data_IF_116001538477
#
_entry.id   IF_116001538477
#
_cell.length_a   1.000
_cell.length_b   1.000
_cell.length_c   1.000
_cell.angle_alpha   90.00
_cell.angle_beta   90.00
_cell.angle_gamma   90.00
#
_symmetry.space_group_name_H-M   'P 1'
#
loop_
_entity.id
_entity.type
_entity.pdbx_description
1 polymer ?
#
# COMPACT_ATOMS: atom_id res chain seq x y z
N UNK A 1 -6.05 13.58 21.24
CA UNK A 1 -6.94 11.86 22.10
C UNK A 1 -6.08 11.16 22.08
N UNK A 2 -5.38 10.23 23.22
CA UNK A 2 -4.61 9.65 23.36
C UNK A 2 -5.70 8.10 23.10
N UNK A 3 -5.17 7.12 22.31
CA UNK A 3 -6.00 5.85 22.28
C UNK A 3 -4.74 4.71 22.68
N UNK A 4 -5.21 3.70 23.34
CA UNK A 4 -4.64 2.48 24.02
C UNK A 4 -4.89 1.25 23.36
N UNK A 5 -3.89 0.79 23.04
CA UNK A 5 -4.30 -0.74 22.28
C UNK A 5 -5.26 -1.64 23.49
N UNK A 6 -6.01 -2.33 22.88
CA UNK A 6 -6.47 -3.55 23.22
C UNK A 6 -6.07 -4.72 22.24
N UNK A 7 -5.54 -5.72 23.22
CA UNK A 7 -4.91 -7.38 22.60
C UNK A 7 -6.59 -8.08 23.11
N UNK A 8 -6.67 -8.86 21.60
CA UNK A 8 -7.26 -10.09 22.13
C UNK A 8 -6.36 -11.00 21.29
N UNK A 9 -6.46 -12.58 21.32
CA UNK A 9 -6.22 -13.57 22.10
C UNK A 9 -4.49 -13.74 21.06
N UNK A 10 -4.36 -13.07 19.78
CA UNK A 10 -3.33 -12.93 18.63
C UNK A 10 -3.03 -11.76 17.91
N UNK A 11 -3.75 -10.54 18.25
CA UNK A 11 -3.66 -9.42 17.79
C UNK A 11 -3.74 -8.43 18.96
N UNK A 12 -3.39 -7.01 18.49
CA UNK A 12 -2.93 -5.78 19.26
C UNK A 12 -4.35 -5.13 18.23
N UNK A 13 -5.31 -4.41 18.54
CA UNK A 13 -6.20 -3.12 18.09
C UNK A 13 -5.85 -2.24 18.37
N UNK A 14 -5.83 -1.47 18.00
CA UNK A 14 -6.02 0.14 18.22
C UNK A 14 -7.02 1.06 17.65
N UNK A 15 -8.04 1.36 18.69
CA UNK A 15 -9.67 2.03 17.63
C UNK A 15 -9.26 3.12 17.71
N UNK A 16 -9.66 3.92 16.44
CA UNK A 16 -9.43 5.16 15.93
C UNK A 16 -10.48 6.11 16.93
N UNK A 17 -9.62 7.21 17.06
CA UNK A 17 -10.53 8.43 18.56
C UNK A 17 -11.89 8.75 18.09
N UNK A 18 -12.15 9.34 16.79
CA UNK A 18 -13.25 9.85 16.39
C UNK A 18 -13.99 8.57 15.04
N UNK A 19 -15.22 8.37 15.57
CA UNK A 19 -16.32 7.24 15.08
C UNK A 19 -16.13 7.14 13.63
N UNK A 20 -16.04 8.68 12.76
CA UNK A 20 -15.52 8.81 11.05
C UNK A 20 -14.31 8.47 10.98
N UNK A 21 -13.24 8.47 11.41
CA UNK A 21 -11.47 8.08 11.37
C UNK A 21 -11.73 6.91 10.30
N UNK A 22 -11.76 6.58 9.52
CA UNK A 22 -11.24 5.58 8.37
C UNK A 22 -9.90 5.60 8.03
N UNK A 23 -8.91 4.61 8.65
CA UNK A 23 -7.91 3.89 7.85
C UNK A 23 -7.60 3.86 6.42
N UNK A 24 -6.88 3.95 6.07
CA UNK A 24 -6.75 3.52 4.29
C UNK A 24 -5.63 3.10 4.36
N UNK A 25 -4.52 3.17 3.93
CA UNK A 25 -3.63 2.75 3.42
C UNK A 25 -2.76 3.10 4.87
N UNK A 26 -1.61 1.85 4.69
CA UNK A 26 -0.76 1.99 5.95
C UNK A 26 0.66 1.44 5.51
N UNK A 27 1.65 2.02 6.35
CA UNK A 27 3.30 1.50 6.11
C UNK A 27 4.48 1.69 7.46
N UNK A 28 5.06 0.51 6.97
CA UNK A 28 5.83 0.70 8.04
C UNK A 28 7.54 1.54 7.74
N UNK A 29 7.76 1.99 9.07
CA UNK A 29 8.98 2.57 8.68
C UNK A 29 10.27 2.21 9.34
N UNK A 30 11.50 2.21 8.55
CA UNK A 30 12.68 1.89 9.13
C UNK A 30 13.21 1.75 10.53
N UNK A 31 12.47 3.13 11.29
CA UNK A 31 12.60 3.69 12.75
C UNK A 31 11.03 2.54 13.56
N UNK A 32 10.56 2.09 12.90
CA UNK A 32 9.64 1.00 13.64
C UNK A 32 8.00 1.87 13.99
N UNK A 33 8.27 2.71 13.22
CA UNK A 33 6.67 3.82 13.25
C UNK A 33 5.75 3.25 12.10
N UNK A 34 4.55 3.30 12.54
CA UNK A 34 3.97 2.52 11.58
C UNK A 34 2.96 4.04 11.16
N UNK A 35 2.84 3.97 9.64
CA UNK A 35 2.09 5.13 9.43
C UNK A 35 1.30 4.75 8.87
N UNK A 36 0.00 5.97 8.96
CA UNK A 36 -1.19 5.60 8.20
C UNK A 36 -2.32 6.83 7.61
N UNK A 37 -2.91 6.43 6.69
CA UNK A 37 -3.69 7.70 6.07
C UNK A 37 -5.07 7.59 6.70
N UNK A 38 -5.60 8.92 7.24
CA UNK A 38 -7.32 8.68 7.77
C UNK A 38 -8.20 9.10 6.69
N UNK A 39 -8.84 8.53 5.99
CA UNK A 39 -9.79 9.04 5.05
C UNK A 39 -10.98 10.03 6.28
N UNK A 40 -11.33 11.41 5.11
CA UNK A 40 -12.00 12.29 5.87
C UNK A 40 -12.03 12.91 7.05
N UNK A 41 -10.55 12.74 7.44
CA UNK A 41 -9.76 13.34 8.66
C UNK A 41 -9.14 14.48 8.28
N UNK A 42 -8.76 15.82 9.03
CA UNK A 42 -7.52 16.48 8.58
C UNK A 42 -6.33 16.37 9.33
N UNK A 43 -5.93 14.95 8.99
CA UNK A 43 -4.72 13.95 9.43
C UNK A 43 -4.89 12.69 8.72
N UNK A 44 -3.27 12.59 9.25
CA UNK A 44 -2.80 11.34 8.91
C UNK A 44 -2.62 10.68 10.82
N UNK A 45 -2.10 9.38 10.82
CA UNK A 45 -2.03 8.64 11.66
C UNK A 45 -0.49 8.02 12.05
N UNK A 46 -0.10 8.03 12.81
CA UNK A 46 1.02 7.52 13.50
C UNK A 46 0.81 6.37 14.65
N UNK A 47 1.39 4.96 15.00
CA UNK A 47 1.54 4.29 15.42
C UNK A 47 3.05 4.36 16.31
N UNK A 48 3.35 4.84 17.31
CA UNK A 48 4.47 4.79 17.83
C UNK A 48 4.37 4.48 19.64
N UNK A 49 5.35 3.84 19.63
CA UNK A 49 5.13 2.64 20.83
C UNK A 49 4.02 2.45 21.75
N UNK A 50 3.38 2.01 21.00
CA UNK A 50 2.11 1.35 21.18
C UNK A 50 1.03 2.09 21.39
N UNK A 51 0.71 3.49 20.95
CA UNK A 51 0.02 4.40 21.09
C UNK A 51 -0.05 5.19 19.93
N UNK A 52 -1.48 5.37 18.88
CA UNK A 52 -1.83 6.12 17.93
C UNK A 52 -1.49 7.51 18.41
N UNK A 53 -1.05 8.46 17.39
CA UNK A 53 -0.73 9.85 17.04
C UNK A 53 -1.33 10.09 16.05
N UNK A 54 -2.54 11.36 16.06
CA UNK A 54 -3.40 12.40 15.29
C UNK A 54 -2.33 13.65 14.81
N UNK A 55 -1.78 13.41 13.61
CA UNK A 55 -0.84 14.41 12.64
C UNK A 55 -1.44 15.47 11.93
N UNK A 56 -1.98 16.50 12.87
CA UNK A 56 -3.18 17.23 12.07
C UNK A 56 -2.39 17.94 10.56
N UNK A 57 -2.97 17.85 9.03
CA UNK A 57 -2.66 18.26 7.43
C UNK A 57 -3.42 19.15 7.09
N UNK A 58 -4.28 19.96 8.20
CA UNK A 58 -4.92 20.90 7.69
C UNK A 58 -5.70 21.10 6.60
N UNK A 59 -6.09 19.92 6.14
CA UNK A 59 -7.12 19.89 5.12
C UNK A 59 -7.61 18.43 5.33
N UNK A 60 -8.72 18.26 5.11
CA UNK A 60 -9.61 17.13 4.85
C UNK A 60 -9.28 16.49 3.78
N UNK A 61 -8.98 15.25 4.18
CA UNK A 61 -8.52 14.17 3.32
C UNK A 61 -9.54 13.65 2.45
N UNK A 62 -8.97 13.25 1.12
CA UNK A 62 -10.23 12.50 0.53
C UNK A 62 -9.45 11.40 -0.29
N UNK A 63 -10.39 10.33 -0.03
CA UNK A 63 -9.20 8.67 -0.38
C UNK A 63 -7.96 9.03 -0.28
N UNK A 64 -7.63 8.94 0.89
CA UNK A 64 -5.76 9.03 0.89
C UNK A 64 -5.11 7.70 0.86
N UNK A 65 -5.18 6.91 -0.45
CA UNK A 65 -4.68 5.55 -0.60
C UNK A 65 -3.35 5.97 -1.45
N UNK A 66 -2.12 6.47 -1.50
CA UNK A 66 -1.00 6.60 -1.66
C UNK A 66 -0.11 7.03 -0.38
N UNK A 67 0.48 5.84 0.17
CA UNK A 67 1.31 5.93 1.71
C UNK A 67 2.60 5.44 1.22
N UNK A 68 3.90 5.75 1.57
CA UNK A 68 5.35 5.27 1.82
C UNK A 68 6.06 6.49 3.24
N UNK A 69 6.74 5.34 3.68
CA UNK A 69 7.71 5.93 4.90
C UNK A 69 8.95 6.16 4.29
N UNK A 70 10.12 7.30 3.90
CA UNK A 70 10.91 7.16 3.40
C UNK A 70 11.69 7.44 4.55
N UNK A 71 13.31 6.93 4.21
CA UNK A 71 14.52 6.27 5.25
C UNK A 71 14.73 7.31 6.21
N UNK A 72 14.37 8.45 6.28
CA UNK A 72 14.51 9.56 7.46
C UNK A 72 13.21 9.55 8.67
N UNK A 73 12.18 8.57 8.14
CA UNK A 73 11.09 8.42 8.96
C UNK A 73 9.70 9.39 8.69
N UNK A 74 10.12 9.95 7.48
CA UNK A 74 8.96 10.86 6.72
C UNK A 74 8.06 9.95 6.18
N UNK A 75 7.11 9.97 6.48
CA UNK A 75 5.69 9.88 5.78
C UNK A 75 5.68 10.37 4.47
N UNK A 76 5.77 9.92 3.68
CA UNK A 76 4.75 10.71 2.20
C UNK A 76 3.68 9.97 1.71
N UNK A 77 2.34 10.99 1.65
CA UNK A 77 1.40 10.77 0.95
C UNK A 77 0.81 11.35 -0.08
N UNK A 78 -0.25 10.79 -0.86
CA UNK A 78 -0.92 11.31 -1.99
C UNK A 78 -2.37 12.52 -1.16
N UNK A 79 -1.82 13.81 -1.66
CA UNK A 79 -2.78 14.40 -0.96
C UNK A 79 -3.96 15.11 -2.27
N UNK A 80 -4.77 14.39 -2.49
CA UNK A 80 -5.81 14.77 -3.22
C UNK A 80 -6.58 15.94 -3.27
N UNK A 81 -6.50 16.51 -2.14
CA UNK A 81 -7.10 17.76 -1.32
C UNK A 81 -7.09 18.84 -1.44
N UNK A 82 -5.44 18.57 -1.18
CA UNK A 82 -4.60 19.82 -1.37
C UNK A 82 -3.63 19.84 -2.61
N UNK A 83 -4.36 18.91 -3.82
CA UNK A 83 -3.37 18.36 -4.93
C UNK A 83 -1.95 18.64 -4.90
N UNK A 84 -1.73 18.02 -3.94
CA UNK A 84 0.11 17.91 -3.73
C UNK A 84 0.18 16.45 -3.71
N UNK A 85 1.69 16.45 -3.90
CA UNK A 85 2.63 15.15 -2.64
C UNK A 85 2.91 15.56 -1.78
N UNK A 86 2.36 15.10 -0.77
CA UNK A 86 2.27 15.66 0.75
C UNK A 86 3.56 14.52 1.77
N UNK A 87 4.63 15.49 2.08
CA UNK A 87 5.38 14.83 3.00
C UNK A 87 5.82 15.25 4.23
N UNK A 88 5.42 14.27 5.58
CA UNK A 88 5.26 15.17 6.58
C UNK A 88 6.18 14.16 7.55
N UNK A 89 7.18 15.03 7.85
CA UNK A 89 8.73 14.45 8.86
C UNK A 89 7.55 13.85 10.14
N UNK A 90 9.06 12.77 11.17
CA UNK A 90 8.56 12.42 12.18
C UNK A 90 8.23 13.84 13.09
N UNK A 91 8.55 15.05 13.27
CA UNK A 91 8.37 15.81 14.22
C UNK A 91 7.00 16.95 13.72
N UNK A 92 6.61 16.09 12.66
CA UNK A 92 5.49 16.79 12.05
C UNK A 92 5.27 18.03 11.29
N UNK A 93 6.33 18.36 10.74
CA UNK A 93 6.89 19.33 9.64
C UNK A 93 6.23 18.81 8.63
N UNK A 94 5.36 19.86 7.69
CA UNK A 94 4.45 19.60 6.52
C UNK A 94 5.15 20.38 5.53
N UNK A 95 6.03 19.63 4.25
CA UNK A 95 5.98 19.85 3.22
C UNK A 95 5.24 19.34 2.25
N UNK A 96 4.62 20.31 1.01
CA UNK A 96 3.65 19.98 -0.01
C UNK A 96 4.49 20.44 -1.43
N UNK A 97 4.49 19.47 -2.36
CA UNK A 97 5.02 19.32 -3.39
C UNK A 97 3.76 19.21 -4.74
N UNK A 98 3.77 20.97 -4.70
CA UNK A 98 1.81 21.17 -5.62
C UNK A 98 2.22 20.14 -6.55
N UNK A 99 1.07 19.70 -6.96
CA UNK A 99 0.77 19.35 -8.86
C UNK A 99 0.61 20.30 -9.38
N UNK A 100 1.17 20.60 -11.07
CA UNK A 100 1.06 21.57 -11.74
C UNK A 100 -0.02 21.20 -12.75
N UNK A 101 -0.37 20.01 -12.83
CA UNK A 101 -1.59 19.29 -13.72
C UNK A 101 -2.55 18.99 -12.81
N UNK A 102 -3.77 18.99 -13.51
CA UNK A 102 -5.10 18.63 -13.09
C UNK A 102 -5.17 16.97 -12.76
N UNK A 103 -4.21 16.83 -11.88
CA UNK A 103 -4.57 14.84 -11.04
C UNK A 103 -5.70 15.22 -10.40
N UNK A 104 -7.01 14.47 -10.86
CA UNK A 104 -8.33 14.27 -10.20
C UNK A 104 -8.41 12.96 -9.07
N UNK A 105 -7.52 12.16 -9.76
CA UNK A 105 -7.34 10.92 -8.57
C UNK A 105 -5.73 10.48 -8.65
N UNK A 106 -5.37 10.23 -7.36
CA UNK A 106 -4.04 9.37 -6.98
C UNK A 106 -4.21 8.08 -6.71
N UNK A 107 -3.42 7.44 -7.11
CA UNK A 107 -3.16 6.13 -6.79
C UNK A 107 -2.33 5.81 -5.80
N UNK A 108 -1.66 4.82 -5.84
CA UNK A 108 -1.14 4.38 -4.55
C UNK A 108 0.57 5.13 -4.38
N UNK A 109 1.46 5.27 -3.56
CA UNK A 109 3.01 5.30 -3.71
C UNK A 109 3.90 5.02 -3.20
N UNK A 110 4.99 4.68 -3.98
CA UNK A 110 6.32 4.18 -3.47
C UNK A 110 7.72 5.37 -3.22
N UNK A 111 8.21 5.33 -1.94
CA UNK A 111 9.57 5.37 -2.04
C UNK A 111 10.93 4.59 -2.71
N UNK A 112 11.43 5.23 -4.02
CA UNK A 112 12.76 4.34 -4.18
C UNK A 112 13.69 4.94 -3.06
N UNK A 113 15.16 4.11 -3.72
CA UNK A 113 16.20 3.98 -3.15
C UNK A 113 17.10 5.24 -2.86
N UNK A 114 16.66 6.28 -3.94
CA UNK A 114 17.44 7.34 -4.14
C UNK A 114 16.63 8.53 -3.66
N UNK A 115 15.43 7.78 -2.91
CA UNK A 115 14.18 8.98 -2.35
C UNK A 115 13.82 9.67 -3.21
N UNK A 116 13.33 9.42 -4.36
CA UNK A 116 12.31 9.99 -4.81
C UNK A 116 10.84 9.58 -4.52
N UNK A 117 9.84 10.09 -4.50
CA UNK A 117 8.83 9.74 -4.76
C UNK A 117 8.26 9.40 -6.05
N UNK A 118 7.73 8.13 -6.17
CA UNK A 118 6.62 7.44 -7.23
C UNK A 118 5.37 7.18 -7.00
N UNK A 119 4.23 7.41 -8.15
CA UNK A 119 3.35 7.80 -7.46
C UNK A 119 2.04 7.40 -9.07
N UNK A 120 1.01 6.39 -8.95
CA UNK A 120 0.41 6.30 -9.74
C UNK A 120 -1.00 7.70 -10.15
N UNK A 121 -0.82 8.01 -11.73
CA UNK A 121 -1.74 9.10 -12.05
C UNK A 121 -2.40 8.75 -13.22
N UNK A 122 -3.78 8.51 -12.26
CA UNK A 122 -4.78 8.01 -13.22
C UNK A 122 -5.45 8.58 -14.21
N UNK A 123 -5.18 10.41 -13.75
CA UNK A 123 -6.29 11.38 -15.18
C UNK A 123 -4.89 11.38 -15.94
N UNK A 124 -3.67 11.19 -15.73
CA UNK A 124 -2.77 11.27 -16.88
C UNK A 124 -2.53 10.32 -17.27
N UNK A 125 -2.64 8.82 -17.18
CA UNK A 125 -2.32 7.45 -17.55
C UNK A 125 -1.09 7.21 -17.54
N UNK A 126 -0.06 7.69 -16.18
CA UNK A 126 1.25 7.59 -16.21
C UNK A 126 1.66 7.33 -14.67
N UNK A 127 2.87 6.69 -14.57
CA UNK A 127 3.51 6.98 -13.41
C UNK A 127 4.59 8.37 -13.19
N UNK A 128 4.24 8.93 -12.12
CA UNK A 128 4.80 10.15 -12.07
C UNK A 128 5.94 10.03 -10.79
N UNK A 129 7.28 10.47 -11.32
CA UNK A 129 8.39 10.77 -10.01
C UNK A 129 8.16 11.89 -10.17
N UNK A 130 8.77 12.42 -8.41
CA UNK A 130 8.77 13.11 -7.92
C UNK A 130 10.42 13.43 -7.26
N UNK A 131 11.21 14.17 -7.20
CA UNK A 131 12.58 13.69 -6.58
C UNK A 131 13.17 15.22 -6.70
N UNK A 132 13.70 15.94 -5.58
CA UNK A 132 13.88 17.31 -5.22
C UNK A 132 12.97 18.45 -5.72
N UNK A 133 11.76 18.30 -5.50
CA UNK A 133 10.28 19.17 -6.53
C UNK A 133 10.59 19.17 -7.50
N UNK A 134 10.46 18.08 -8.75
CA UNK A 134 10.90 18.31 -10.21
C UNK A 134 9.60 17.30 -9.99
N UNK A 135 9.07 16.92 -11.17
CA UNK A 135 8.25 16.15 -11.34
C UNK A 135 8.57 15.51 -12.94
N UNK A 136 8.51 14.17 -12.92
CA UNK A 136 8.92 13.80 -14.25
C UNK A 136 8.10 12.59 -14.11
N UNK A 137 6.64 12.60 -15.63
CA UNK A 137 6.29 11.65 -16.25
C UNK A 137 6.58 10.75 -16.87
N UNK A 138 6.10 9.91 -16.84
CA UNK A 138 6.71 8.30 -17.35
C UNK A 138 5.26 7.67 -18.33
N UNK A 139 4.72 8.08 -19.19
CA UNK A 139 3.64 8.01 -19.92
C UNK A 139 3.69 6.59 -20.62
N UNK A 140 2.15 6.04 -19.99
CA UNK A 140 2.33 5.12 -20.15
C UNK A 140 1.48 5.18 -21.70
N UNK A 141 1.94 4.54 -22.95
CA UNK A 141 1.61 4.54 -24.21
C UNK A 141 0.07 4.12 -24.07
N UNK A 142 -0.34 3.43 -23.67
CA UNK A 142 -2.12 3.23 -23.65
C UNK A 142 -2.78 4.07 -23.28
N UNK A 143 -3.61 4.49 -23.32
CA UNK A 143 -4.58 5.53 -22.60
C UNK A 143 -5.60 5.06 -21.95
N UNK A 144 -5.27 3.59 -21.72
CA UNK A 144 -6.22 2.73 -20.68
C UNK A 144 -5.49 2.16 -19.71
N UNK A 145 -4.04 2.87 -19.09
CA UNK A 145 -3.13 2.02 -18.70
C UNK A 145 -3.95 1.99 -17.02
N UNK A 146 -4.82 3.03 -16.37
CA UNK A 146 -5.20 3.42 -15.04
C UNK A 146 -4.09 2.58 -14.21
N UNK A 147 -3.01 3.41 -13.78
CA UNK A 147 -2.22 2.97 -12.62
C UNK A 147 -2.84 2.95 -11.99
N UNK A 148 -2.58 2.00 -10.73
CA UNK A 148 -3.18 1.87 -9.55
C UNK A 148 -2.07 1.38 -8.53
N UNK A 149 -1.39 0.15 -8.64
CA UNK A 149 -0.57 -0.07 -7.22
C UNK A 149 0.74 0.53 -7.99
N UNK A 150 1.62 0.79 -6.96
CA UNK A 150 2.93 1.03 -7.18
C UNK A 150 3.79 0.69 -6.44
N UNK A 151 5.24 -0.19 -6.84
CA UNK A 151 6.43 -0.71 -6.10
C UNK A 151 7.63 -0.63 -6.23
N UNK A 152 8.56 0.00 -5.78
CA UNK A 152 10.09 -0.17 -6.03
C UNK A 152 10.90 -0.70 -5.38
N UNK A 153 11.51 -1.80 -6.63
CA UNK A 153 12.70 -2.61 -6.28
C UNK A 153 13.81 -2.25 -5.95
N UNK A 154 14.85 -2.87 -4.53
CA UNK A 154 15.95 -2.54 -4.57
C UNK A 154 16.91 -1.60 -5.42
N UNK A 155 16.62 -2.12 -6.38
CA UNK A 155 17.23 -1.68 -7.61
C UNK A 155 17.09 -0.82 -8.55
N UNK A 156 15.81 0.13 -7.67
CA UNK A 156 15.39 1.32 -8.31
C UNK A 156 14.35 0.94 -9.66
N UNK A 157 13.87 -0.73 -9.64
CA UNK A 157 13.13 -0.79 -10.95
C UNK A 157 11.56 -0.29 -10.38
N UNK A 158 10.84 0.28 -10.95
CA UNK A 158 9.42 0.92 -10.40
C UNK A 158 8.50 -0.18 -11.09
N UNK A 159 7.59 -1.11 -10.41
CA UNK A 159 6.57 -1.79 -11.32
C UNK A 159 5.24 -0.83 -10.51
N UNK A 160 4.07 -0.92 -11.38
CA UNK A 160 2.86 -0.41 -11.30
C UNK A 160 2.01 -1.27 -12.18
N UNK A 161 0.71 -1.93 -11.21
CA UNK A 161 -0.65 -2.52 -11.99
C UNK A 161 -0.99 -1.50 -12.56
N UNK A 162 -1.81 -1.97 -14.03
CA UNK A 162 -2.23 -1.23 -15.26
C UNK A 162 -3.76 -1.59 -14.58
N UNK A 163 -5.01 -1.42 -14.25
CA UNK A 163 -6.42 -1.83 -13.88
C UNK A 163 -6.86 -2.12 -15.46
N UNK A 164 -7.06 -1.21 -15.94
CA UNK A 164 -7.70 -1.20 -17.18
C UNK A 164 -7.18 -1.62 -18.46
N UNK A 165 -5.67 -2.23 -17.98
CA UNK A 165 -5.18 -2.32 -19.42
C UNK A 165 -4.64 -3.85 -18.83
N UNK A 166 -4.71 -4.27 -18.52
CA UNK A 166 -4.76 -5.71 -17.68
C UNK A 166 -3.42 -6.03 -18.31
N UNK A 167 -2.30 -5.24 -16.66
CA UNK A 167 -1.16 -5.57 -17.58
C UNK A 167 0.23 -5.06 -16.70
N UNK A 168 0.92 -5.42 -16.42
CA UNK A 168 2.24 -4.58 -15.25
C UNK A 168 3.04 -3.64 -16.43
N UNK A 169 3.40 -3.02 -15.68
CA UNK A 169 4.30 -1.47 -16.02
C UNK A 169 5.40 -1.36 -15.51
N UNK A 170 6.33 -2.13 -15.72
CA UNK A 170 8.21 -1.97 -15.21
C UNK A 170 8.67 -0.76 -16.21
N UNK A 171 9.24 0.15 -14.98
CA UNK A 171 10.00 1.38 -15.61
C UNK A 171 11.34 1.02 -14.99
N UNK A 172 12.43 0.85 -15.79
CA UNK A 172 14.05 0.49 -14.78
C UNK A 172 14.35 1.92 -14.70
N UNK A 173 15.40 1.73 -13.76
CA UNK A 173 16.42 2.74 -13.15
C UNK A 173 16.87 4.06 -14.33
N UNK A 174 16.82 3.58 -15.82
CA UNK A 174 17.18 4.59 -16.74
C UNK A 174 15.74 5.62 -17.25
N UNK A 175 14.79 5.26 -16.65
CA UNK A 175 13.33 5.97 -17.70
C UNK A 175 13.10 4.75 -18.56
N UNK A 176 13.51 3.79 -18.95
CA UNK A 176 13.43 3.03 -19.93
C UNK A 176 12.12 2.14 -19.46
N UNK A 177 10.54 2.28 -20.49
CA UNK A 177 9.45 1.11 -19.87
C UNK A 177 8.75 0.45 -20.35
N UNK A 178 8.75 -1.34 -19.87
CA UNK A 178 7.72 -2.15 -20.42
C UNK A 178 6.33 -2.42 -20.00
N UNK A 179 5.45 -2.91 -20.80
CA UNK A 179 4.51 -3.27 -20.47
C UNK A 179 4.19 -4.52 -20.26
N UNK A 180 3.60 -5.80 -19.84
CA UNK A 180 3.46 -7.03 -19.50
C UNK A 180 2.31 -7.08 -19.01
N UNK A 181 1.19 -8.10 -20.89
CA UNK A 181 0.23 -8.46 -20.69
C UNK A 181 -0.09 -9.35 -19.46
N UNK A 182 -1.34 -9.14 -18.86
CA UNK A 182 -1.62 -10.74 -17.76
C UNK A 182 -1.95 -11.35 -18.74
N UNK A 183 -1.91 -13.08 -18.38
CA UNK A 183 -2.61 -14.30 -18.90
C UNK A 183 -3.75 -13.95 -19.30
N UNK A 184 -4.43 -13.89 -18.00
CA UNK A 184 -5.72 -14.00 -18.06
C UNK A 184 -6.51 -12.40 -18.13
N UNK A 185 -7.38 -12.50 -19.02
CA UNK A 185 -8.51 -11.41 -19.29
C UNK A 185 -9.22 -10.85 -18.03
N UNK A 186 -9.10 -9.88 -17.79
CA UNK A 186 -10.54 -8.90 -17.07
C UNK A 186 -9.67 -9.39 -15.34
N UNK A 187 -8.97 -9.64 -14.99
CA UNK A 187 -8.13 -9.75 -14.07
C UNK A 187 -8.80 -8.83 -12.65
N UNK A 188 -8.28 -7.38 -13.51
CA UNK A 188 -8.15 -5.78 -12.63
C UNK A 188 -6.87 -6.20 -11.28
N UNK A 189 -5.32 -5.65 -12.42
CA UNK A 189 -4.82 -5.94 -11.30
C UNK A 189 -4.68 -4.94 -10.45
N UNK A 190 -4.41 -5.20 -9.43
CA UNK A 190 -4.69 -3.59 -8.20
C UNK A 190 -3.36 -3.20 -7.32
N UNK A 191 -3.06 -3.82 -5.52
CA UNK A 191 -1.88 -3.54 -5.33
C UNK A 191 -0.81 -4.44 -5.81
N UNK A 192 0.16 -3.81 -5.44
CA UNK A 192 1.71 -4.76 -5.84
C UNK A 192 2.70 -4.49 -5.30
N UNK A 193 3.53 -5.21 -5.02
CA UNK A 193 4.81 -5.49 -4.03
C UNK A 193 5.80 -6.33 -4.43
N UNK A 194 7.10 -5.16 -4.46
CA UNK A 194 8.31 -6.31 -5.15
C UNK A 194 8.96 -6.82 -4.11
N UNK A 195 9.34 -7.96 -4.30
CA UNK A 195 10.14 -9.05 -3.45
C UNK A 195 11.64 -8.88 -3.58
N UNK A 196 12.33 -9.16 -2.59
CA UNK A 196 13.59 -9.42 -2.46
C UNK A 196 14.72 -9.92 -3.43
N UNK A 197 14.17 -10.90 -4.06
CA UNK A 197 13.93 -12.65 -5.16
C UNK A 197 14.07 -11.74 -6.82
N UNK A 198 13.38 -10.27 -6.77
CA UNK A 198 12.86 -10.18 -8.02
C UNK A 198 11.99 -10.32 -8.65
N UNK A 199 10.97 -11.06 -7.71
CA UNK A 199 9.46 -11.32 -7.95
C UNK A 199 8.88 -9.71 -7.93
N UNK A 200 7.66 -9.93 -8.54
CA UNK A 200 7.09 -8.74 -8.34
C UNK A 200 5.29 -9.55 -8.02
N UNK A 201 4.78 -9.16 -6.77
CA UNK A 201 3.41 -9.26 -6.56
C UNK A 201 2.26 -8.71 -6.78
N UNK A 202 1.24 -9.28 -7.03
CA UNK A 202 0.03 -8.52 -7.17
C UNK A 202 -1.44 -8.68 -6.84
N UNK A 203 -2.40 -8.17 -6.66
CA UNK A 203 -3.84 -9.03 -6.47
C UNK A 203 -4.23 -8.54 -7.85
N UNK A 204 -5.32 -9.62 -7.92
CA UNK A 204 -6.46 -9.04 -9.30
C UNK A 204 -7.62 -9.86 -8.62
N UNK A 205 -8.32 -8.19 -8.66
CA UNK A 205 -9.26 -8.18 -7.28
C UNK A 205 -10.83 -9.35 -8.11
N UNK A 206 -10.89 -8.97 -9.62
CA UNK A 206 -12.60 -9.40 -9.86
C UNK A 206 -11.91 -11.02 -9.90
N UNK A 207 -10.64 -11.34 -10.38
CA UNK A 207 -10.38 -12.93 -10.51
C UNK A 207 -10.13 -14.05 -9.39
N UNK A 208 -9.95 -12.82 -7.77
CA UNK A 208 -10.05 -13.55 -6.97
C UNK A 208 -8.40 -14.30 -6.36
N UNK A 209 -7.60 -13.92 -7.15
CA UNK A 209 -6.26 -14.59 -7.29
C UNK A 209 -5.02 -13.34 -6.62
N UNK A 210 -3.68 -14.13 -6.66
CA UNK A 210 -3.11 -12.85 -6.29
C UNK A 210 -1.87 -13.73 -7.62
N UNK A 211 -0.93 -12.68 -8.07
CA UNK A 211 -0.63 -13.17 -9.49
C UNK A 211 1.05 -12.73 -9.09
N UNK A 212 1.89 -13.70 -9.36
CA UNK A 212 3.38 -13.24 -9.29
C UNK A 212 4.18 -12.83 -10.67
N UNK A 213 4.54 -12.10 -10.86
CA UNK A 213 5.53 -12.06 -12.15
C UNK A 213 7.29 -12.20 -11.68
N UNK A 214 7.91 -13.03 -12.47
CA UNK A 214 9.36 -13.11 -12.16
C UNK A 214 9.98 -13.44 -13.59
N UNK A 215 10.78 -12.70 -13.78
CA UNK A 215 12.02 -13.87 -14.98
C UNK A 215 11.19 -13.66 -16.51
N UNK A 216 10.32 -13.18 -16.66
CA UNK A 216 9.30 -12.90 -17.91
C UNK A 216 7.99 -14.10 -17.83
N UNK A 217 8.01 -14.31 -16.43
CA UNK A 217 7.26 -15.70 -16.14
C UNK A 217 6.25 -15.46 -15.40
N UNK A 218 4.72 -15.65 -15.49
CA UNK A 218 3.62 -15.46 -14.96
C UNK A 218 3.22 -16.46 -13.62
N UNK A 219 2.32 -16.66 -12.72
CA UNK A 219 1.99 -17.44 -11.99
C UNK A 219 1.13 -17.06 -11.16
N UNK A 220 -0.21 -17.43 -11.46
CA UNK A 220 -1.20 -17.06 -10.48
C UNK A 220 -1.67 -18.26 -9.21
N UNK A 221 -1.97 -17.61 -7.87
CA UNK A 221 -2.38 -18.42 -7.00
C UNK A 221 -3.78 -17.90 -6.47
N UNK A 222 -4.73 -19.01 -6.65
CA UNK A 222 -6.05 -19.03 -5.91
C UNK A 222 -5.93 -18.72 -4.85
N UNK A 223 -6.93 -17.90 -4.19
CA UNK A 223 -7.05 -17.69 -2.91
C UNK A 223 -8.39 -18.70 -2.24
N UNK A 224 -9.37 -18.91 -2.94
CA UNK A 224 -10.24 -19.63 -3.00
C UNK A 224 -11.08 -19.57 -3.96
N UNK A 225 -12.27 -20.60 -3.58
CA UNK A 225 -13.29 -20.41 -4.15
C UNK A 225 -14.41 -19.39 -4.25
N UNK A 226 -14.73 -18.33 -3.26
CA UNK A 226 -15.45 -17.39 -3.49
C UNK A 226 -14.49 -16.26 -3.17
N UNK A 227 -15.13 -15.07 -3.93
CA UNK A 227 -14.33 -13.82 -4.20
C UNK A 227 -14.21 -13.37 -2.12
N UNK A 228 -12.82 -13.04 -1.98
CA UNK A 228 -12.62 -12.70 -0.55
C UNK A 228 -12.64 -11.09 -0.19
N UNK A 229 -12.47 -10.94 -1.26
CA UNK A 229 -12.56 -9.08 -1.25
C UNK A 229 -10.58 -8.68 -1.16
N UNK A 230 -10.25 -9.17 -2.10
CA UNK A 230 -8.40 -8.96 -1.94
C UNK A 230 -8.29 -7.23 -1.93
N UNK A 231 -7.35 -6.94 -1.03
CA UNK A 231 -7.66 -5.22 -0.95
C UNK A 231 -6.21 -4.79 -1.28
N UNK A 232 -4.84 -4.91 0.23
CA UNK A 232 -4.08 -4.63 -0.20
C UNK A 232 -2.69 -5.91 -0.05
N UNK A 233 -1.45 -5.63 -0.19
CA UNK A 233 -0.45 -6.25 -0.24
C UNK A 233 0.84 -5.82 0.38
N UNK A 234 1.39 -6.21 0.53
CA UNK A 234 2.88 -6.47 1.64
C UNK A 234 3.92 -7.59 1.41
N UNK A 235 5.12 -7.12 0.90
CA UNK A 235 6.04 -8.16 1.37
C UNK A 235 6.96 -8.61 2.74
N UNK A 236 6.83 -9.31 3.29
CA UNK A 236 7.67 -9.44 4.83
C UNK A 236 9.16 -9.59 4.30
N UNK A 237 9.93 -8.87 4.98
CA UNK A 237 11.62 -9.59 5.50
C UNK A 237 11.90 -10.76 4.89
N UNK A 238 11.14 -11.68 5.27
CA UNK A 238 11.39 -12.76 4.75
C UNK A 238 10.72 -13.66 3.43
N UNK A 239 10.29 -12.39 2.56
CA UNK A 239 9.89 -12.93 1.20
C UNK A 239 8.25 -13.37 0.86
N UNK A 240 7.55 -13.80 2.63
CA UNK A 240 6.59 -13.85 2.76
C UNK A 240 5.01 -12.83 2.34
N UNK A 241 4.62 -13.22 1.12
CA UNK A 241 3.54 -12.27 0.80
C UNK A 241 2.41 -12.18 1.76
N UNK A 242 2.29 -11.18 2.27
CA UNK A 242 0.81 -10.96 3.13
C UNK A 242 -0.06 -9.92 2.41
N UNK A 243 -1.78 -10.31 2.68
CA UNK A 243 -2.45 -9.73 2.38
C UNK A 243 -3.80 -9.63 2.80
N UNK A 244 -4.75 -8.53 2.84
CA UNK A 244 -6.08 -8.32 3.44
C UNK A 244 -6.95 -8.87 2.24
N UNK A 245 -8.11 -9.34 3.25
CA UNK A 245 -9.51 -10.16 2.89
C UNK A 245 -10.40 -8.85 3.43
N UNK A 246 -11.28 -8.22 2.35
CA UNK A 246 -11.58 -7.40 3.20
C UNK A 246 -13.02 -8.28 3.90
N UNK A 247 -13.71 -9.23 2.66
CA UNK A 247 -14.99 -9.61 3.20
C UNK A 247 -15.09 -10.78 3.71
N UNK A 248 -13.99 -11.28 4.20
CA UNK A 248 -13.84 -12.36 5.12
C UNK A 248 -13.00 -12.01 6.23
N UNK A 249 -12.74 -10.84 6.59
CA UNK A 249 -12.55 -9.71 8.06
C UNK A 249 -11.26 -11.11 8.31
N UNK A 250 -10.24 -10.69 7.19
CA UNK A 250 -8.85 -11.67 7.66
C UNK A 250 -7.82 -11.03 6.99
N UNK A 251 -6.54 -11.20 7.38
CA UNK A 251 -5.19 -11.34 7.07
C UNK A 251 -4.57 -12.58 6.12
N UNK A 252 -4.51 -12.58 4.99
CA UNK A 252 -3.57 -14.01 4.34
C UNK A 252 -1.83 -13.84 4.46
N UNK A 253 -1.47 -14.99 4.70
CA UNK A 253 -0.05 -14.90 4.23
C UNK A 253 0.33 -16.29 3.03
N UNK A 254 0.91 -15.66 1.70
CA UNK A 254 1.13 -16.57 0.93
C UNK A 254 2.42 -17.11 1.40
N UNK A 255 2.55 -18.19 1.60
CA UNK A 255 4.20 -18.94 1.64
C UNK A 255 4.66 -20.25 0.84
N UNK A 256 5.35 -20.30 0.10
CA UNK A 256 5.86 -21.15 -0.92
C UNK A 256 4.64 -21.92 -1.03
N UNK A 257 3.51 -21.46 -2.22
CA UNK A 257 2.77 -21.81 -2.64
C UNK A 257 1.32 -21.84 -1.75
N UNK A 258 1.36 -21.44 -0.31
CA UNK A 258 0.18 -22.01 0.37
C UNK A 258 -0.08 -20.88 1.41
N UNK A 259 -1.07 -20.63 1.11
CA UNK A 259 -1.78 -19.96 2.16
C UNK A 259 -2.28 -20.29 3.42
N UNK A 260 -2.15 -19.22 4.11
CA UNK A 260 -2.63 -19.18 5.76
C UNK A 260 -3.47 -18.11 5.65
N UNK A 261 -4.55 -18.38 6.55
CA UNK A 261 -5.96 -17.29 6.99
C UNK A 261 -6.14 -17.03 8.15
N UNK A 262 -5.56 -15.74 9.20
CA UNK A 262 -5.66 -15.50 10.46
C UNK A 262 -7.15 -14.66 10.09
N UNK A 263 -8.37 -14.83 10.57
CA UNK A 263 -9.23 -14.03 11.28
C UNK A 263 -8.84 -12.61 11.70
N UNK A 264 -9.35 -11.86 11.75
CA UNK A 264 -9.33 -10.77 12.56
C UNK A 264 -10.21 -10.92 13.42
N UNK A 265 -9.73 -9.74 14.73
CA UNK A 265 -10.49 -10.31 16.10
C UNK A 265 -12.07 -9.80 15.49
N UNK A 266 -12.97 -8.73 14.72
CA UNK A 266 -14.08 -8.89 14.50
C UNK A 266 -14.28 -8.89 13.51
N UNK A 267 -16.08 -9.65 13.04
CA UNK A 267 -16.27 -10.19 11.97
C UNK A 267 -16.92 -9.05 11.26
N UNK A 268 -16.72 -7.60 11.68
CA UNK A 268 -17.18 -6.47 10.88
C UNK A 268 -15.91 -5.87 10.47
N UNK A 269 -14.75 -6.61 10.87
CA UNK A 269 -13.27 -5.74 10.32
C UNK A 269 -13.52 -5.77 8.89
N UNK A 270 -12.89 -4.66 7.95
CA UNK A 270 -12.68 -4.54 6.64
C UNK A 270 -10.98 -4.04 6.46
N UNK A 271 -9.95 -4.82 6.28
CA UNK A 271 -8.68 -4.84 6.43
C UNK A 271 -8.60 -4.16 5.05
N UNK A 272 -8.28 -2.77 4.60
CA UNK A 272 -8.28 -1.96 3.30
C UNK A 272 -6.59 -2.45 2.70
N UNK A 273 -5.62 -2.00 3.61
CA UNK A 273 -4.07 -2.23 3.59
C UNK A 273 -3.70 -2.95 4.58
N UNK A 274 -2.22 -3.69 4.23
CA UNK A 274 -1.76 -3.87 4.98
C UNK A 274 0.28 -3.55 4.81
N UNK A 275 0.86 -3.92 5.89
CA UNK A 275 2.28 -3.92 5.88
C UNK A 275 2.85 -4.83 7.13
N UNK A 276 4.15 -4.87 6.65
CA UNK A 276 5.22 -5.45 7.14
C UNK A 276 6.63 -4.72 8.25
N UNK A 277 6.70 -4.36 9.10
CA UNK A 277 7.51 -4.65 10.03
C UNK A 277 8.74 -4.94 9.87
N UNK A 278 10.09 -4.41 10.01
CA UNK A 278 11.57 -4.96 10.55
C UNK A 278 11.17 -6.22 11.22
N UNK A 279 10.52 -6.54 12.22
CA UNK A 279 10.50 -7.23 12.91
C UNK A 279 9.77 -8.65 12.82
N UNK A 280 8.69 -7.91 11.58
CA UNK A 280 7.54 -9.22 11.13
C UNK A 280 6.74 -9.23 11.57
N UNK A 281 5.84 -8.31 12.32
CA UNK A 281 4.71 -8.17 12.70
C UNK A 281 3.92 -7.15 11.71
N UNK A 282 3.25 -8.03 11.29
CA UNK A 282 2.01 -7.59 10.08
C UNK A 282 0.71 -6.80 10.91
N UNK A 283 1.13 -5.44 10.38
CA UNK A 283 0.00 -4.16 10.22
C UNK A 283 -1.22 -4.06 9.47
N UNK A 284 -2.70 -3.96 9.98
CA UNK A 284 -3.49 -3.42 8.58
C UNK A 284 -4.36 -2.33 9.12
N UNK A 285 -4.32 -1.68 8.19
CA UNK A 285 -5.51 -0.41 8.20
C UNK A 285 -6.86 -0.90 8.15
N UNK A 286 -7.75 -1.11 8.84
CA UNK A 286 -9.22 -1.10 8.84
C UNK A 286 -10.35 -0.18 8.70
N UNK A 287 -11.06 -0.15 7.69
CA UNK A 287 -11.47 1.24 7.31
C UNK A 287 -13.06 1.29 8.29
N UNK A 288 -13.27 0.47 9.14
CA UNK A 288 -14.25 0.42 10.24
C UNK A 288 -14.00 0.90 11.29
N UNK A 289 -12.33 1.77 11.19
CA UNK A 289 -11.95 2.54 12.75
C UNK A 289 -10.57 2.48 13.40
N UNK A 290 -10.21 1.45 12.83
CA UNK A 290 -9.14 0.37 13.26
C UNK A 290 -7.80 0.58 13.00
N UNK A 291 -6.86 0.33 13.50
CA UNK A 291 -5.34 0.04 13.19
C UNK A 291 -5.36 -1.47 14.08
N UNK A 292 -4.66 -1.82 13.45
CA UNK A 292 -4.33 -3.45 13.90
C UNK A 292 -3.07 -3.79 13.66
N UNK A 293 -2.37 -4.84 14.70
CA UNK A 293 -1.49 -5.84 14.82
C UNK A 293 -1.35 -7.12 15.04
N UNK A 294 -0.97 -7.88 13.93
CA UNK A 294 -0.74 -9.12 13.95
C UNK A 294 1.02 -9.51 14.63
N UNK A 295 1.33 -9.84 15.63
CA UNK A 295 2.82 -9.89 16.29
C UNK A 295 3.21 -10.88 15.57
N UNK A 296 4.91 -10.95 15.01
CA UNK A 296 5.64 -12.42 14.41
C UNK A 296 5.25 -13.34 14.70
N UNK A 297 5.32 -13.42 16.38
CA UNK A 297 5.24 -14.78 17.29
C UNK A 297 3.98 -15.09 16.88
N UNK A 298 2.82 -14.55 15.90
CA UNK A 298 2.06 -15.23 15.98
C UNK A 298 1.96 -15.18 14.17
N UNK A 299 2.53 -14.61 13.43
CA UNK A 299 2.28 -14.65 12.10
C UNK A 299 3.13 -15.81 11.78
N UNK A 300 4.09 -16.20 12.37
CA UNK A 300 5.46 -17.30 11.89
C UNK A 300 4.95 -18.76 12.22
N UNK A 301 3.56 -18.72 12.61
CA UNK A 301 2.80 -20.30 13.11
C UNK A 301 2.65 -20.90 11.52
N UNK A 302 2.85 -22.27 11.45
CA UNK A 302 2.23 -23.01 10.39
C UNK A 302 0.89 -23.09 9.81
#
# INVERSE_FOLDING_TARGET
>A
MLVRAVAKEKFVEYRMGEPEDAPIAIAAGIDGSIWFTIDHADAIGRVRNGRIERLPTSNRNIEPLGLAVAADGSAWYTDLAARAITRVSSSGEIARFMLDTPITRLGRLAIAPDGAAWFADLTGYGVTRLKAGVFTRHRIESARGGPYGIAVSTDGTVWATLQNGNQLLRVAADGTSKTFDLPHGGAVPTDVAAGSDGSVWFLQFRANQIGRFKDGQFLDVEVGQENVGLSGIAIAPNDDVWFGMMRRASVGRLRNGRIAVFPLPRDNARPFSVAVDRDGNVWYADISGFVGMLPAKHAGAP
#
